data_IF_923082429428
#
_entry.id   IF_923082429428
#
_cell.length_a   1.000
_cell.length_b   1.000
_cell.length_c   1.000
_cell.angle_alpha   90.00
_cell.angle_beta   90.00
_cell.angle_gamma   90.00
#
_symmetry.space_group_name_H-M   'P 1'
#
loop_
_entity.id
_entity.type
_entity.pdbx_description
1 polymer ?
#
# COMPACT_ATOMS: atom_id res chain seq x y z
N UNK A 1 13.38 16.60 3.01
CA UNK A 1 13.48 14.83 2.56
C UNK A 1 13.11 14.34 3.54
N UNK A 2 13.29 13.35 4.89
CA UNK A 2 12.85 12.92 6.01
C UNK A 2 11.22 13.21 6.13
N UNK A 3 11.02 14.34 6.91
CA UNK A 3 9.78 14.85 7.21
C UNK A 3 8.99 14.46 5.99
N UNK A 4 9.07 14.87 4.59
CA UNK A 4 7.76 14.53 3.78
C UNK A 4 7.85 13.15 3.62
N UNK A 5 8.88 12.11 3.49
CA UNK A 5 8.79 10.94 3.32
C UNK A 5 7.78 10.93 4.75
N UNK A 6 8.37 11.20 5.62
CA UNK A 6 7.20 10.95 7.09
C UNK A 6 5.36 11.09 6.76
N UNK A 7 5.70 12.41 6.37
CA UNK A 7 4.31 13.00 5.99
C UNK A 7 3.23 12.28 5.29
N UNK A 8 4.37 11.88 3.87
CA UNK A 8 3.18 11.20 2.72
C UNK A 8 2.78 9.96 3.83
N UNK A 9 4.25 8.39 3.91
CA UNK A 9 3.45 7.48 4.55
C UNK A 9 2.41 7.67 5.53
N UNK A 10 2.96 8.80 6.34
CA UNK A 10 1.41 8.86 7.14
C UNK A 10 0.27 9.25 7.08
N UNK A 11 0.15 10.11 5.78
CA UNK A 11 -1.07 10.29 4.51
C UNK A 11 -1.64 8.75 3.60
N UNK A 12 -0.90 7.94 3.08
CA UNK A 12 -0.85 6.73 2.75
C UNK A 12 -0.89 5.92 3.54
N UNK A 13 -0.43 5.74 4.73
CA UNK A 13 -1.16 4.60 5.58
C UNK A 13 -2.54 4.93 6.54
N UNK A 14 -2.63 6.28 6.77
CA UNK A 14 -4.02 6.73 7.17
C UNK A 14 -5.33 6.08 6.12
N UNK A 15 -5.25 6.66 4.63
CA UNK A 15 -5.91 5.92 3.40
C UNK A 15 -5.95 4.58 3.23
N UNK A 16 -4.56 4.01 3.41
CA UNK A 16 -4.63 2.13 3.66
C UNK A 16 -5.60 2.02 5.25
N UNK A 17 -5.67 2.75 6.75
CA UNK A 17 -6.28 2.32 7.45
C UNK A 17 -7.76 2.60 6.79
N UNK A 18 -8.18 3.36 6.61
CA UNK A 18 -9.41 3.63 6.36
C UNK A 18 -10.04 2.66 5.44
N UNK A 19 -9.64 2.75 4.49
CA UNK A 19 -9.87 1.53 3.52
C UNK A 19 -9.80 0.43 3.82
N UNK A 20 -8.86 -0.60 4.91
CA UNK A 20 -9.03 -1.48 5.01
C UNK A 20 -9.63 -1.96 5.71
N UNK A 21 -10.23 -0.78 6.86
CA UNK A 21 -11.64 -0.75 7.80
C UNK A 21 -13.15 -0.89 7.55
N UNK A 22 -12.84 0.13 6.08
CA UNK A 22 -14.22 -0.08 5.90
C UNK A 22 -14.54 -1.40 4.95
N UNK A 23 -13.30 -1.97 4.28
CA UNK A 23 -13.75 -2.93 3.58
C UNK A 23 -13.79 -4.24 4.46
N UNK A 24 -13.18 -4.32 5.53
CA UNK A 24 -13.40 -5.19 6.48
C UNK A 24 -14.50 -5.04 7.33
N UNK A 25 -15.17 -4.54 7.64
CA UNK A 25 -16.34 -4.00 8.18
C UNK A 25 -17.65 -4.65 7.41
N UNK A 26 -17.71 -4.09 6.56
CA UNK A 26 -18.77 -4.52 5.13
C UNK A 26 -18.57 -5.84 4.81
N UNK A 27 -17.49 -6.60 5.06
CA UNK A 27 -17.35 -8.08 4.79
C UNK A 27 -17.97 -9.16 5.96
N UNK A 28 -18.01 -8.43 7.25
CA UNK A 28 -18.74 -9.17 8.57
C UNK A 28 -20.13 -9.30 8.40
N UNK A 29 -20.47 -10.90 8.79
CA UNK A 29 -21.99 -10.76 8.92
C UNK A 29 -21.98 -11.04 10.51
N UNK A 30 -21.13 -10.54 11.19
CA UNK A 30 -21.48 -10.14 12.83
C UNK A 30 -19.84 -9.48 13.04
N UNK A 31 -20.59 -7.84 13.18
CA UNK A 31 -19.29 -7.14 13.26
C UNK A 31 -18.96 -7.14 14.39
N UNK A 32 -17.62 -7.71 15.11
CA UNK A 32 -16.81 -7.57 16.36
C UNK A 32 -16.02 -5.91 16.02
N UNK A 33 -16.35 -4.83 15.95
CA UNK A 33 -15.59 -3.58 15.97
C UNK A 33 -14.54 -3.63 16.58
N UNK A 34 -13.99 -4.24 18.10
CA UNK A 34 -12.77 -4.38 18.32
C UNK A 34 -11.73 -4.64 17.69
N UNK A 35 -12.00 -6.28 17.63
CA UNK A 35 -10.96 -7.33 16.97
C UNK A 35 -11.08 -6.38 15.27
N UNK A 36 -11.84 -6.00 14.64
CA UNK A 36 -11.55 -5.08 13.46
C UNK A 36 -10.47 -4.16 13.56
N UNK A 37 -10.52 -2.72 14.64
CA UNK A 37 -9.72 -2.16 15.30
C UNK A 37 -8.31 -2.32 15.35
N UNK A 38 -8.27 -3.35 15.96
CA UNK A 38 -7.33 -4.28 16.59
C UNK A 38 -6.21 -4.80 15.11
N UNK A 39 -6.93 -5.53 14.20
CA UNK A 39 -6.55 -5.68 12.84
C UNK A 39 -6.01 -4.73 12.11
N UNK A 40 -6.69 -4.01 12.05
CA UNK A 40 -6.63 -2.59 11.36
C UNK A 40 -5.51 -1.59 11.33
N UNK A 41 -5.43 -1.33 13.03
CA UNK A 41 -4.20 -1.07 13.50
C UNK A 41 -2.67 -1.47 13.49
N UNK A 42 -2.82 -3.23 13.35
CA UNK A 42 -1.74 -3.48 13.34
C UNK A 42 -1.53 -3.52 11.60
N UNK A 43 -2.22 -3.80 10.45
CA UNK A 43 -2.11 -3.75 9.30
C UNK A 43 -1.62 -2.40 8.97
N UNK A 44 -2.07 -1.41 9.44
CA UNK A 44 -1.98 0.08 8.97
C UNK A 44 -0.25 0.16 9.37
N UNK A 45 0.07 -0.65 10.87
CA UNK A 45 1.76 -0.14 10.95
C UNK A 45 2.48 -1.16 10.25
N UNK A 46 2.12 -2.11 9.56
CA UNK A 46 3.01 -3.03 8.77
C UNK A 46 2.89 -2.37 7.53
N UNK A 47 2.04 -1.66 7.15
CA UNK A 47 2.09 -0.98 5.77
C UNK A 47 2.92 0.35 5.91
N UNK A 48 3.21 0.72 7.19
CA UNK A 48 3.59 2.36 7.53
C UNK A 48 5.07 1.76 7.01
N UNK A 49 5.29 0.85 8.10
CA UNK A 49 6.97 -0.16 8.04
C UNK A 49 7.27 -0.03 6.51
N UNK A 50 6.86 -1.15 5.79
CA UNK A 50 7.27 -1.17 4.48
C UNK A 50 7.31 0.07 3.58
N UNK A 51 6.22 0.83 3.92
CA UNK A 51 6.34 2.07 2.85
C UNK A 51 7.66 2.99 3.14
N UNK A 52 7.96 3.30 4.71
CA UNK A 52 8.90 3.51 4.70
C UNK A 52 10.50 2.80 4.30
N UNK A 53 10.39 1.48 4.27
CA UNK A 53 11.39 0.70 4.16
C UNK A 53 11.47 0.69 2.57
N UNK A 54 10.90 0.85 1.69
CA UNK A 54 10.83 1.39 0.66
C UNK A 54 11.17 2.38 0.37
N UNK A 55 10.95 3.41 0.80
CA UNK A 55 11.28 4.62 0.43
C UNK A 55 12.95 4.79 0.75
N UNK A 56 13.47 4.11 2.03
CA UNK A 56 15.04 4.50 2.01
C UNK A 56 15.81 3.87 1.21
N UNK A 57 15.24 2.46 0.49
CA UNK A 57 15.60 1.82 -0.63
C UNK A 57 15.91 2.32 -1.80
N UNK A 58 15.47 3.43 -2.27
CA UNK A 58 14.82 4.34 -3.22
C UNK A 58 15.96 4.91 -3.24
N UNK A 59 17.04 5.14 -3.76
CA UNK A 59 18.52 6.15 -4.14
C UNK A 59 17.81 7.61 -4.63
N UNK A 60 16.59 7.72 -5.79
CA UNK A 60 16.56 8.70 -6.40
C UNK A 60 15.20 9.28 -6.20
N UNK A 61 14.82 10.50 -5.79
CA UNK A 61 13.82 11.55 -5.51
C UNK A 61 12.31 10.38 -6.45
N UNK A 62 12.73 10.39 -7.63
CA UNK A 62 11.87 10.00 -8.71
C UNK A 62 11.26 8.48 -8.68
N UNK A 63 12.04 7.66 -8.24
CA UNK A 63 11.70 6.02 -8.03
C UNK A 63 10.29 6.48 -6.51
N UNK A 64 11.12 7.23 -5.37
CA UNK A 64 10.12 7.54 -4.61
C UNK A 64 8.79 7.57 -4.85
N UNK A 65 8.81 8.66 -5.80
CA UNK A 65 7.23 8.83 -6.23
C UNK A 65 6.41 7.61 -7.19
N UNK A 66 7.27 6.89 -8.29
CA UNK A 66 7.02 6.38 -8.71
C UNK A 66 6.33 5.01 -7.92
N UNK A 67 7.21 4.46 -7.16
CA UNK A 67 6.57 3.32 -6.15
C UNK A 67 6.01 3.51 -4.81
N UNK A 68 6.29 5.04 -4.45
CA UNK A 68 5.67 5.70 -3.75
C UNK A 68 4.00 5.72 -3.81
N UNK A 69 3.59 5.77 -4.96
CA UNK A 69 2.35 6.08 -5.65
C UNK A 69 1.92 4.78 -6.03
N UNK A 70 2.74 3.89 -6.84
CA UNK A 70 1.65 2.31 -7.21
C UNK A 70 1.68 1.39 -5.81
N UNK A 71 2.71 1.52 -4.90
CA UNK A 71 2.93 0.42 -4.34
C UNK A 71 1.16 0.59 -3.14
N UNK A 72 1.18 1.52 -2.49
CA UNK A 72 -0.03 2.19 -2.12
C UNK A 72 -1.25 1.27 -2.94
N UNK A 73 -1.59 1.54 -4.42
CA UNK A 73 -2.63 1.55 -5.04
C UNK A 73 -2.60 0.19 -5.12
N UNK A 74 -1.94 -0.41 -5.13
CA UNK A 74 -1.92 -2.30 -5.67
C UNK A 74 -2.44 -2.81 -4.46
N UNK A 75 -1.63 -2.14 -3.67
CA UNK A 75 -2.18 -3.05 -2.39
C UNK A 75 -3.91 -2.83 -1.46
N UNK A 76 -4.12 -2.03 -1.80
CA UNK A 76 -5.25 -1.35 -1.72
C UNK A 76 -6.64 -2.16 -3.14
N UNK A 77 -6.30 -2.47 -4.33
CA UNK A 77 -6.46 -2.91 -4.91
C UNK A 77 -6.73 -4.37 -4.94
N UNK A 78 -5.58 -4.53 -4.42
CA UNK A 78 -5.01 -6.55 -3.84
C UNK A 78 -5.98 -6.99 -2.35
N UNK A 79 -5.88 -5.93 -1.29
CA UNK A 79 -6.94 -6.30 -0.69
C UNK A 79 -8.72 -6.07 -1.06
N UNK A 80 -9.16 -5.36 -2.03
CA UNK A 80 -10.54 -5.41 -2.83
C UNK A 80 -10.35 -6.39 -3.22
N UNK A 81 -10.11 -7.13 -3.71
CA UNK A 81 -9.65 -8.52 -4.98
C UNK A 81 -9.77 -9.70 -4.09
N UNK A 82 -8.73 -9.46 -2.72
CA UNK A 82 -8.75 -10.59 -2.22
C UNK A 82 -9.63 -11.34 -1.06
N UNK A 83 -10.64 -10.13 -0.65
CA UNK A 83 -11.96 -10.22 -0.58
C UNK A 83 -12.73 -10.67 -1.00
N UNK A 84 -12.74 -10.33 -2.61
CA UNK A 84 -13.86 -10.62 -3.49
C UNK A 84 -13.77 -12.31 -3.90
N UNK A 85 -12.59 -12.60 -4.19
CA UNK A 85 -12.43 -13.93 -4.89
C UNK A 85 -11.36 -15.10 -3.92
N UNK A 86 -11.07 -14.58 -2.93
CA UNK A 86 -9.85 -15.40 -2.35
C UNK A 86 -9.84 -14.81 -0.48
N UNK A 87 -8.65 -14.63 0.65
CA UNK A 87 -8.41 -14.19 1.32
C UNK A 87 -8.11 -12.71 1.55
N UNK A 88 -8.05 -12.12 2.05
CA UNK A 88 -7.21 -10.65 2.44
C UNK A 88 -5.90 -10.88 2.33
N UNK A 89 -5.12 -12.06 2.76
CA UNK A 89 -4.21 -11.97 2.93
C UNK A 89 -3.26 -12.40 1.91
N UNK A 90 -4.21 -13.47 0.95
CA UNK A 90 -3.37 -13.29 -0.46
C UNK A 90 -3.30 -12.04 -1.15
N UNK A 91 -4.66 -11.33 -1.09
CA UNK A 91 -4.49 -10.14 -1.32
C UNK A 91 -3.62 -8.85 -1.62
N UNK A 92 -3.31 -8.87 -0.04
CA UNK A 92 -2.14 -8.19 0.24
C UNK A 92 -0.66 -8.77 -0.21
N UNK A 93 -0.43 -9.97 -0.56
CA UNK A 93 0.90 -10.45 -0.97
C UNK A 93 0.71 -10.61 -2.39
N UNK A 94 -0.43 -10.27 -3.58
CA UNK A 94 -0.37 -9.88 -4.50
C UNK A 94 -0.50 -8.33 -5.06
N UNK A 95 -0.95 -7.69 -4.09
CA UNK A 95 -0.88 -6.45 -3.98
C UNK A 95 0.27 -5.91 -4.23
N UNK A 96 1.30 -6.53 -2.92
CA UNK A 96 2.69 -6.03 -2.53
C UNK A 96 3.33 -6.41 -3.87
N UNK A 97 3.46 -7.30 -4.82
CA UNK A 97 4.29 -8.15 -5.68
C UNK A 97 3.98 -6.64 -7.01
N UNK A 98 2.40 -6.65 -7.32
CA UNK A 98 2.05 -6.42 -8.40
C UNK A 98 2.36 -4.87 -8.51
N UNK A 99 2.50 -4.01 -7.10
CA UNK A 99 2.40 -3.16 -6.67
C UNK A 99 4.07 -2.47 -6.93
N UNK A 100 5.17 -3.76 -6.50
CA UNK A 100 6.35 -3.35 -7.11
C UNK A 100 6.58 -3.45 -8.42
N UNK A 101 5.93 -4.24 -9.28
CA UNK A 101 5.83 -4.63 -10.28
C UNK A 101 5.53 -3.41 -11.20
N UNK A 102 4.25 -2.70 -11.32
CA UNK A 102 3.86 -1.69 -11.07
C UNK A 102 5.23 -0.55 -11.45
N UNK A 103 5.67 -0.08 -10.04
CA UNK A 103 6.40 0.55 -9.96
C UNK A 103 8.01 0.30 -11.06
N UNK A 104 8.45 -0.58 -11.22
CA UNK A 104 9.46 -1.33 -12.20
C UNK A 104 8.90 -0.85 -13.47
N UNK A 105 7.61 -1.23 -14.00
CA UNK A 105 6.74 -0.66 -15.78
C UNK A 105 7.10 0.38 -15.32
N UNK A 106 6.25 1.19 -14.58
CA UNK A 106 6.68 2.68 -14.57
C UNK A 106 8.10 3.42 -15.09
N UNK A 107 9.28 3.35 -13.73
CA UNK A 107 10.19 3.02 -14.41
C UNK A 107 11.12 3.22 -15.12
N UNK A 108 11.05 2.39 -16.19
CA UNK A 108 11.43 1.48 -17.57
C UNK A 108 10.69 2.43 -18.89
N UNK A 109 9.26 2.63 -18.73
CA UNK A 109 9.26 3.33 -19.50
C UNK A 109 8.94 4.95 -19.53
N UNK A 110 9.29 5.29 -18.05
CA UNK A 110 10.18 6.73 -17.89
C UNK A 110 11.44 7.02 -18.15
N UNK A 111 12.40 6.23 -18.31
CA UNK A 111 13.66 5.95 -19.15
C UNK A 111 13.72 5.13 -20.12
N UNK A 112 12.77 5.68 -21.45
CA UNK A 112 12.65 5.49 -22.49
C UNK A 112 11.99 6.42 -23.01
N UNK A 113 10.87 7.39 -22.41
CA UNK A 113 10.87 8.86 -22.62
C UNK A 113 11.82 10.11 -22.55
N UNK A 114 13.10 9.86 -22.23
CA UNK A 114 13.82 10.95 -21.39
C UNK A 114 13.94 11.82 -20.63
N UNK A 115 12.45 11.05 -19.32
CA UNK A 115 12.41 12.11 -18.20
C UNK A 115 13.11 11.56 -17.54
N UNK A 116 14.67 12.36 -17.58
CA UNK A 116 15.68 11.68 -16.47
C UNK A 116 16.56 13.64 -16.06
#
# INVERSE_FOLDING_TARGET
>A
MFKEILSRGIKMSLLFAAAFFIINYFGMTKPDIYVLAGKTVIATLVFLILYIILFLLLNSPERKIKFGTTLPIAILLGIIIGKLFFTIQLGVIAGLILGILAGFIWEFISGRNGED
#
